data_IF_494020494949
#
_entry.id   IF_494020494949
#
_cell.length_a   1.000
_cell.length_b   1.000
_cell.length_c   1.000
_cell.angle_alpha   90.00
_cell.angle_beta   90.00
_cell.angle_gamma   90.00
#
_symmetry.space_group_name_H-M   'P 1'
#
loop_
_entity.id
_entity.type
_entity.pdbx_description
1 polymer ?
#
# COMPACT_ATOMS: atom_id res chain seq x y z
N UNK A 1 14.90 20.14 -27.06
CA UNK A 1 14.44 20.25 -25.95
C UNK A 1 14.85 19.32 -24.33
N UNK A 2 16.11 19.42 -23.83
CA UNK A 2 16.76 18.90 -22.59
C UNK A 2 15.42 19.72 -21.67
N UNK A 3 14.93 18.38 -20.75
CA UNK A 3 13.71 18.61 -20.22
C UNK A 3 14.75 18.34 -18.85
N UNK A 4 15.18 19.82 -17.95
CA UNK A 4 15.87 19.86 -16.59
C UNK A 4 14.89 18.66 -15.48
N UNK A 5 15.43 17.95 -15.25
CA UNK A 5 15.14 17.11 -13.93
C UNK A 5 15.47 17.76 -12.97
N UNK A 6 14.26 18.73 -12.50
CA UNK A 6 14.06 19.21 -11.11
C UNK A 6 13.97 18.01 -10.55
N UNK A 7 14.51 17.58 -8.89
CA UNK A 7 14.54 16.79 -8.01
C UNK A 7 13.46 17.11 -7.71
N UNK A 8 12.18 16.12 -7.64
CA UNK A 8 11.05 15.76 -6.80
C UNK A 8 11.23 15.17 -5.57
N UNK A 9 11.83 16.42 -4.41
CA UNK A 9 12.36 16.08 -3.36
C UNK A 9 11.21 17.39 -2.56
N UNK A 10 10.13 16.43 -1.68
CA UNK A 10 9.66 17.43 -1.62
C UNK A 10 10.74 18.07 -0.30
N UNK A 11 10.71 19.22 0.23
CA UNK A 11 11.78 19.92 1.15
C UNK A 11 10.50 20.36 2.76
N UNK A 12 9.96 19.10 3.65
CA UNK A 12 9.65 19.14 4.36
C UNK A 12 10.95 18.86 5.10
N UNK A 13 11.08 19.31 7.03
CA UNK A 13 11.82 19.49 7.94
C UNK A 13 12.09 17.76 8.06
N UNK A 14 13.11 16.90 8.49
CA UNK A 14 13.36 16.01 9.34
C UNK A 14 12.30 15.21 9.89
N UNK A 15 11.86 15.90 10.76
CA UNK A 15 10.60 15.47 11.97
C UNK A 15 9.41 15.46 11.24
N UNK A 16 8.89 15.99 10.96
CA UNK A 16 7.94 15.68 9.57
C UNK A 16 7.81 14.61 8.42
N UNK A 17 8.81 13.94 8.09
CA UNK A 17 9.05 13.20 7.10
C UNK A 17 9.28 11.62 8.30
N UNK A 18 9.88 11.88 9.84
CA UNK A 18 10.23 10.41 10.30
C UNK A 18 8.81 10.15 11.01
N UNK A 19 7.61 11.24 10.91
CA UNK A 19 6.12 10.59 11.42
C UNK A 19 5.35 9.66 10.52
N UNK A 20 5.40 10.50 8.97
CA UNK A 20 4.96 10.31 8.35
C UNK A 20 5.57 8.70 7.72
N UNK A 21 6.68 8.43 8.09
CA UNK A 21 7.04 6.63 7.63
C UNK A 21 7.09 5.84 8.88
N UNK A 22 6.27 6.37 10.11
CA UNK A 22 5.74 5.77 11.05
C UNK A 22 4.61 5.44 10.94
N UNK A 23 3.29 6.33 10.29
CA UNK A 23 2.27 6.52 9.93
C UNK A 23 2.12 5.38 8.77
N UNK A 24 2.81 5.42 7.82
CA UNK A 24 2.84 4.53 6.78
C UNK A 24 2.89 3.17 7.23
N UNK A 25 3.85 3.23 8.17
CA UNK A 25 4.00 2.19 8.68
C UNK A 25 3.19 1.25 9.86
N UNK A 26 2.84 1.73 10.33
CA UNK A 26 1.25 1.29 11.31
C UNK A 26 0.35 1.37 10.44
N UNK A 27 -0.02 2.36 9.78
CA UNK A 27 -1.23 1.81 8.87
C UNK A 27 -1.14 0.38 7.85
N UNK A 28 0.49 0.59 7.32
CA UNK A 28 0.64 -1.06 6.57
C UNK A 28 0.32 -2.31 7.71
N UNK A 29 1.21 -2.25 8.95
CA UNK A 29 0.65 -3.21 9.67
C UNK A 29 -0.91 -3.33 10.06
N UNK A 30 -1.52 -2.54 10.43
CA UNK A 30 -2.96 -2.41 10.24
C UNK A 30 -3.52 -3.06 9.48
N UNK A 31 -3.10 -2.92 8.08
CA UNK A 31 -3.81 -3.29 6.63
C UNK A 31 -3.61 -5.10 6.43
N UNK A 32 -1.89 -5.47 7.08
CA UNK A 32 -1.92 -6.74 7.06
C UNK A 32 -2.21 -7.25 8.42
N UNK A 33 -2.54 -6.85 9.59
CA UNK A 33 -3.39 -7.32 10.60
C UNK A 33 -4.73 -7.91 10.08
N UNK A 34 -5.46 -7.00 9.24
CA UNK A 34 -6.95 -6.98 9.44
C UNK A 34 -7.09 -7.49 7.60
N UNK A 35 -6.30 -7.62 6.74
CA UNK A 35 -6.54 -8.83 5.89
C UNK A 35 -5.79 -10.18 6.14
N UNK A 36 -5.06 -10.48 6.85
CA UNK A 36 -5.14 -11.82 7.19
C UNK A 36 -5.89 -12.20 8.15
N UNK A 37 -6.02 -11.32 9.12
CA UNK A 37 -7.24 -11.74 10.17
C UNK A 37 -8.53 -12.32 9.45
N UNK A 38 -8.95 -11.05 8.41
CA UNK A 38 -10.39 -11.82 7.45
C UNK A 38 -9.86 -12.90 6.62
N UNK A 39 -8.38 -13.21 5.85
CA UNK A 39 -8.48 -14.34 5.29
C UNK A 39 -8.76 -15.95 6.25
N UNK A 40 -7.96 -15.42 7.73
CA UNK A 40 -8.41 -16.37 8.59
C UNK A 40 -10.28 -16.59 8.97
N UNK A 41 -10.85 -15.37 9.13
CA UNK A 41 -12.02 -15.60 9.67
C UNK A 41 -12.71 -16.04 8.54
N UNK A 42 -12.68 -16.09 7.01
CA UNK A 42 -13.27 -16.81 5.90
C UNK A 42 -13.08 -18.28 6.39
N UNK A 43 -12.14 -18.71 6.69
CA UNK A 43 -11.51 -20.33 6.79
C UNK A 43 -12.41 -20.64 7.74
N UNK A 44 -12.69 -19.99 9.18
CA UNK A 44 -13.43 -20.11 10.37
C UNK A 44 -15.03 -20.21 9.81
N UNK A 45 -15.75 -18.85 9.79
CA UNK A 45 -16.60 -19.02 9.23
C UNK A 45 -17.46 -20.47 8.99
N UNK A 46 -16.95 -21.14 8.17
CA UNK A 46 -17.52 -22.48 7.68
C UNK A 46 -18.03 -23.78 8.55
N UNK A 47 -17.62 -23.26 9.46
CA UNK A 47 -17.61 -24.35 10.78
C UNK A 47 -18.29 -23.71 11.94
N UNK A 48 -19.39 -22.61 11.42
CA UNK A 48 -19.94 -21.97 12.29
C UNK A 48 -21.45 -21.78 12.07
N UNK A 49 -22.99 -21.78 13.05
CA UNK A 49 -23.84 -21.38 12.66
C UNK A 49 -24.12 -20.09 11.53
N UNK A 50 -23.00 -19.02 12.15
CA UNK A 50 -23.53 -17.55 11.19
C UNK A 50 -23.59 -18.37 9.96
N UNK A 51 -22.69 -19.08 9.20
CA UNK A 51 -22.27 -19.35 7.89
C UNK A 51 -23.74 -19.96 7.37
N UNK A 52 -24.22 -20.86 8.15
CA UNK A 52 -25.99 -21.75 8.01
C UNK A 52 -26.55 -20.54 7.68
N UNK A 53 -26.52 -19.58 8.89
CA UNK A 53 -27.38 -18.79 8.41
C UNK A 53 -27.47 -17.45 7.29
N UNK A 54 -26.09 -17.40 7.06
CA UNK A 54 -25.70 -16.36 5.57
C UNK A 54 -26.22 -17.09 4.90
N UNK A 55 -26.17 -18.80 4.18
CA UNK A 55 -26.28 -19.44 3.35
C UNK A 55 -28.27 -19.55 2.82
N UNK A 56 -29.15 -19.82 4.56
CA UNK A 56 -30.03 -19.77 4.43
C UNK A 56 -31.00 -18.66 3.92
N UNK A 57 -30.46 -17.29 4.38
CA UNK A 57 -30.92 -16.28 3.82
C UNK A 57 -30.43 -15.68 2.04
N UNK A 58 -29.72 -16.32 1.76
CA UNK A 58 -28.76 -15.84 1.00
C UNK A 58 -28.13 -14.49 1.07
N UNK A 59 -28.06 -14.35 1.91
CA UNK A 59 -27.27 -12.71 2.60
C UNK A 59 -25.52 -12.52 1.91
N UNK A 60 -24.56 -13.29 1.54
CA UNK A 60 -23.60 -13.36 1.02
C UNK A 60 -23.09 -13.71 -0.44
N UNK A 61 -21.80 -13.56 -0.62
CA UNK A 61 -21.75 -14.64 -1.67
C UNK A 61 -21.63 -15.96 -1.61
N UNK A 62 -21.65 -16.77 -2.35
CA UNK A 62 -22.31 -18.13 -1.99
C UNK A 62 -20.88 -19.03 -1.69
N UNK A 63 -21.35 -19.81 -0.35
CA UNK A 63 -20.25 -20.39 0.41
C UNK A 63 -18.54 -20.96 -0.40
N UNK A 64 -19.51 -21.59 -1.40
CA UNK A 64 -18.24 -22.35 -2.33
C UNK A 64 -17.19 -21.51 -2.57
N UNK A 65 -17.22 -20.05 -3.10
CA UNK A 65 -16.41 -19.15 -3.12
C UNK A 65 -15.48 -18.22 -1.63
N UNK A 66 -16.15 -18.70 -0.44
CA UNK A 66 -15.24 -18.40 0.73
C UNK A 66 -13.45 -18.73 0.65
N UNK A 67 -13.73 -20.01 0.09
CA UNK A 67 -12.09 -20.13 -0.18
C UNK A 67 -11.08 -19.45 -1.02
N UNK A 68 -11.82 -19.00 -2.52
CA UNK A 68 -11.37 -18.00 -2.88
C UNK A 68 -11.16 -16.51 -2.29
N UNK A 69 -12.24 -16.03 -1.46
CA UNK A 69 -11.90 -14.67 -0.88
C UNK A 69 -10.60 -14.95 -0.06
N UNK A 70 -10.90 -16.01 0.99
CA UNK A 70 -9.52 -15.90 1.65
C UNK A 70 -8.40 -16.18 0.96
N UNK A 71 -7.98 -16.46 -0.33
CA UNK A 71 -6.80 -16.53 -0.89
C UNK A 71 -6.60 -14.78 -1.77
N UNK A 72 -7.51 -14.39 -1.45
CA UNK A 72 -7.40 -12.82 -1.93
C UNK A 72 -6.79 -12.17 -1.30
N UNK A 73 -7.30 -12.15 0.16
CA UNK A 73 -7.35 -11.33 1.39
C UNK A 73 -6.03 -11.78 1.43
N UNK A 74 -5.53 -13.08 1.90
CA UNK A 74 -4.17 -13.21 2.14
C UNK A 74 -3.03 -12.65 1.13
N UNK A 75 -3.09 -13.00 -0.40
CA UNK A 75 -2.76 -11.70 -1.16
C UNK A 75 -2.46 -10.54 -0.92
N UNK A 76 -3.21 -10.21 -0.49
CA UNK A 76 -3.37 -8.70 -0.49
C UNK A 76 -2.67 -8.28 1.05
N UNK A 77 -2.56 -9.16 1.76
CA UNK A 77 -1.78 -8.99 3.04
C UNK A 77 -0.71 -9.44 3.27
N UNK A 78 -0.25 -10.56 1.96
CA UNK A 78 1.43 -10.58 1.67
C UNK A 78 1.63 -9.22 0.98
N UNK A 79 1.34 -8.55 0.66
CA UNK A 79 1.59 -7.59 -0.69
C UNK A 79 1.78 -6.32 0.11
N UNK A 80 0.91 -6.06 1.26
CA UNK A 80 1.57 -5.14 2.39
C UNK A 80 1.95 -5.63 3.10
N UNK A 81 2.30 -6.78 3.34
CA UNK A 81 3.43 -7.08 4.34
C UNK A 81 5.07 -7.26 3.88
N UNK A 82 4.78 -7.29 2.38
CA UNK A 82 6.44 -7.05 1.46
C UNK A 82 6.55 -5.59 1.41
N UNK A 83 5.66 -4.90 1.15
CA UNK A 83 5.28 -2.95 1.64
C UNK A 83 6.27 -2.52 2.53
N UNK A 84 5.70 -3.03 3.71
CA UNK A 84 6.20 -3.03 5.31
C UNK A 84 7.61 -3.14 5.53
N UNK A 85 7.87 -4.62 4.98
CA UNK A 85 9.39 -5.30 5.39
C UNK A 85 10.47 -4.79 4.35
N UNK A 86 9.77 -3.77 3.06
CA UNK A 86 10.64 -3.30 1.95
C UNK A 86 11.91 -2.40 2.54
N UNK A 87 11.68 -1.54 3.50
CA UNK A 87 12.95 -0.46 4.52
C UNK A 87 13.83 -1.46 4.54
N UNK A 88 13.50 -2.34 5.66
CA UNK A 88 14.40 -3.37 6.41
C UNK A 88 14.82 -4.32 5.46
N UNK A 89 14.32 -4.93 4.63
CA UNK A 89 15.26 -5.77 3.57
C UNK A 89 16.81 -4.87 2.92
N UNK A 90 16.32 -3.71 2.38
CA UNK A 90 17.20 -2.52 1.67
C UNK A 90 18.35 -2.41 2.45
N UNK A 91 17.66 -1.59 3.58
CA UNK A 91 18.70 -1.40 5.00
C UNK A 91 19.59 -2.62 4.72
N UNK A 92 19.05 -3.88 5.19
CA UNK A 92 20.04 -5.23 5.66
C UNK A 92 21.36 -5.41 4.84
N UNK A 93 20.16 -5.02 3.15
CA UNK A 93 21.05 -5.09 1.74
C UNK A 93 22.11 -4.19 1.60
N UNK A 94 22.30 -2.99 2.39
CA UNK A 94 22.97 -2.24 1.96
C UNK A 94 23.91 -2.50 3.14
N UNK A 95 23.62 -2.80 4.32
CA UNK A 95 24.64 -3.31 4.91
C UNK A 95 25.58 -4.19 4.82
N UNK A 96 24.87 -5.47 4.42
CA UNK A 96 25.88 -6.34 4.28
C UNK A 96 26.28 -6.20 2.48
N UNK A 97 26.04 -5.46 2.10
CA UNK A 97 26.99 -4.75 0.84
C UNK A 97 28.21 -4.22 1.02
N UNK A 98 28.10 -3.17 2.18
CA UNK A 98 29.30 -2.01 2.42
C UNK A 98 29.86 -3.17 3.38
N UNK A 99 29.24 -3.90 4.21
CA UNK A 99 30.18 -5.28 5.15
C UNK A 99 31.24 -5.87 4.19
N UNK A 100 30.61 -6.71 3.12
CA UNK A 100 31.53 -7.43 2.42
C UNK A 100 32.07 -6.71 1.20
N UNK A 101 32.06 -5.37 0.85
CA UNK A 101 32.97 -4.15 -0.07
C UNK A 101 34.23 -4.01 0.77
N UNK A 102 34.10 -3.52 2.24
CA UNK A 102 34.99 -3.40 3.39
C UNK A 102 36.13 -4.66 3.53
N UNK A 103 35.32 -5.78 3.59
CA UNK A 103 35.98 -7.14 3.50
C UNK A 103 36.92 -7.48 2.29
N UNK A 104 35.91 -7.06 0.92
CA UNK A 104 36.88 -8.03 -0.13
C UNK A 104 38.06 -6.64 -0.24
N UNK A 105 38.69 -5.54 0.07
CA UNK A 105 40.06 -5.06 0.19
C UNK A 105 40.99 -5.79 0.38
N UNK A 106 40.70 -6.67 1.35
CA UNK A 106 42.19 -7.72 1.15
C UNK A 106 42.21 -8.74 0.15
N UNK A 107 43.15 -8.35 -1.12
CA UNK A 107 43.48 -9.30 -2.11
C UNK A 107 43.28 -11.14 -1.98
N UNK A 108 43.27 -11.19 -0.98
CA UNK A 108 43.18 -12.66 -0.56
C UNK A 108 42.06 -13.27 -0.74
N UNK A 109 40.82 -12.51 -0.57
CA UNK A 109 39.39 -12.89 -0.26
C UNK A 109 38.40 -12.90 -2.25
N UNK A 110 38.61 -12.44 -2.80
CA UNK A 110 38.62 -12.53 -3.84
C UNK A 110 38.07 -13.99 -5.11
N UNK A 111 39.32 -14.81 -4.82
CA UNK A 111 39.24 -16.30 -4.65
C UNK A 111 38.34 -16.61 -4.55
N UNK A 112 38.50 -16.28 -3.16
CA UNK A 112 37.29 -17.41 -1.93
C UNK A 112 35.71 -16.77 -2.13
N UNK A 113 35.83 -15.53 -2.50
CA UNK A 113 34.49 -14.91 -2.93
C UNK A 113 33.90 -15.67 -4.47
N UNK A 114 34.62 -15.60 -5.60
CA UNK A 114 34.54 -16.32 -6.40
C UNK A 114 33.63 -18.04 -6.29
N UNK A 115 34.34 -18.79 -4.97
CA UNK A 115 33.88 -20.18 -4.37
C UNK A 115 32.69 -20.22 -3.91
N UNK A 116 32.64 -19.44 -3.09
CA UNK A 116 30.96 -19.21 -2.19
C UNK A 116 30.28 -18.26 -2.65
N UNK A 117 30.26 -17.80 -3.73
CA UNK A 117 29.52 -17.28 -4.99
C UNK A 117 28.98 -19.02 -5.61
N UNK A 118 29.80 -19.39 -6.04
CA UNK A 118 29.94 -20.70 -7.17
C UNK A 118 28.72 -21.77 -6.32
N UNK A 119 29.18 -21.88 -5.16
CA UNK A 119 28.57 -22.59 -3.78
C UNK A 119 27.39 -21.94 -3.36
N UNK A 120 26.77 -21.12 -3.67
CA UNK A 120 25.78 -20.28 -2.94
C UNK A 120 24.72 -20.31 -4.46
N UNK A 121 25.43 -20.18 -5.30
CA UNK A 121 24.23 -20.56 -6.74
C UNK A 121 23.75 -21.48 -6.96
N UNK A 122 24.68 -22.70 -6.44
CA UNK A 122 24.46 -24.48 -6.82
C UNK A 122 23.64 -25.18 -5.45
N UNK A 123 23.72 -23.99 -3.95
CA UNK A 123 22.91 -24.58 -3.09
C UNK A 123 21.51 -23.76 -3.20
N UNK A 124 21.00 -22.66 -3.78
CA UNK A 124 19.85 -22.17 -3.88
C UNK A 124 19.62 -21.62 -5.21
N UNK A 125 19.64 -22.85 -6.06
CA UNK A 125 19.44 -22.42 -7.36
C UNK A 125 17.97 -22.74 -7.76
N UNK A 126 17.06 -22.26 -7.65
CA UNK A 126 15.61 -22.21 -7.72
C UNK A 126 15.34 -22.78 -9.52
N UNK A 127 14.75 -23.96 -9.23
CA UNK A 127 14.43 -24.84 -10.82
C UNK A 127 14.31 -22.98 -11.55
N UNK A 128 14.60 -23.40 -12.87
CA UNK A 128 13.75 -22.41 -14.00
C UNK A 128 12.47 -21.78 -14.32
N UNK A 129 11.42 -22.91 -14.12
CA UNK A 129 10.51 -21.81 -14.37
C UNK A 129 10.39 -20.49 -13.28
N UNK A 130 10.59 -21.18 -12.25
CA UNK A 130 10.12 -20.05 -10.69
C UNK A 130 11.21 -19.15 -11.24
N UNK A 131 12.51 -19.11 -11.29
CA UNK A 131 13.06 -17.95 -12.07
C UNK A 131 12.50 -17.06 -13.06
N UNK A 132 12.14 -17.33 -14.31
CA UNK A 132 11.47 -16.92 -15.37
C UNK A 132 9.83 -16.46 -14.64
N UNK A 133 9.23 -16.94 -13.78
CA UNK A 133 7.81 -16.22 -13.26
C UNK A 133 8.64 -15.39 -12.03
N UNK A 134 9.55 -15.30 -11.48
CA UNK A 134 10.09 -13.93 -10.52
C UNK A 134 9.97 -13.28 -11.52
N UNK A 135 11.38 -12.88 -12.55
CA UNK A 135 11.55 -11.90 -13.11
C UNK A 135 10.55 -11.55 -13.69
N UNK A 136 9.29 -11.80 -14.21
CA UNK A 136 8.02 -11.68 -14.59
C UNK A 136 7.21 -10.87 -13.66
N UNK A 137 6.68 -11.25 -12.71
CA UNK A 137 6.55 -10.12 -11.40
C UNK A 137 7.22 -9.00 -11.39
N UNK A 138 8.20 -9.31 -11.21
CA UNK A 138 8.70 -7.76 -10.81
C UNK A 138 9.19 -7.23 -11.60
N UNK A 139 9.36 -7.66 -12.87
CA UNK A 139 9.28 -6.64 -14.48
C UNK A 139 7.58 -5.85 -14.46
N UNK A 140 6.49 -6.88 -14.02
CA UNK A 140 5.27 -6.13 -14.15
C UNK A 140 5.21 -5.51 -13.41
N UNK A 141 5.56 -5.57 -11.33
CA UNK A 141 5.03 -4.86 -10.65
C UNK A 141 5.81 -3.67 -10.73
N UNK A 142 7.22 -3.38 -11.52
CA UNK A 142 8.22 -2.17 -11.60
C UNK A 142 7.57 -1.74 -13.29
N UNK A 143 6.63 -1.86 -13.60
CA UNK A 143 5.90 -1.63 -14.86
C UNK A 143 4.97 -0.88 -14.32
N UNK A 144 3.95 -1.49 -13.29
CA UNK A 144 2.93 -1.01 -12.77
C UNK A 144 2.76 -0.09 -11.64
N UNK A 145 3.79 -0.53 -10.64
CA UNK A 145 4.43 0.00 -9.14
C UNK A 145 5.52 0.85 -9.36
N UNK A 146 6.10 0.86 -10.14
CA UNK A 146 7.95 1.68 -10.12
C UNK A 146 7.20 3.41 -10.28
N UNK A 147 8.48 4.01 -9.83
CA UNK A 147 8.55 5.21 -9.69
C UNK A 147 7.40 6.25 -10.92
N UNK A 148 8.19 5.61 -11.90
CA UNK A 148 8.12 5.95 -12.98
C UNK A 148 7.24 5.23 -13.93
N UNK A 149 6.67 4.22 -13.02
CA UNK A 149 5.34 3.12 -13.58
C UNK A 149 3.99 4.12 -13.88
N UNK A 150 2.88 2.85 -14.40
CA UNK A 150 1.76 3.78 -14.66
C UNK A 150 1.45 4.02 -13.58
N UNK A 151 1.41 3.09 -12.20
CA UNK A 151 0.75 4.25 -11.01
C UNK A 151 1.74 4.68 -10.03
N UNK A 152 2.69 5.35 -10.92
CA UNK A 152 4.30 6.21 -10.03
C UNK A 152 3.62 7.19 -10.17
N UNK A 153 4.27 7.84 -8.83
CA UNK A 153 4.06 9.30 -8.83
C UNK A 153 4.74 10.49 -9.82
N UNK A 154 5.78 9.81 -10.26
CA UNK A 154 6.51 10.26 -11.06
C UNK A 154 6.13 10.14 -12.92
N UNK A 155 5.09 9.50 -12.94
CA UNK A 155 4.64 9.09 -14.31
C UNK A 155 4.07 10.21 -15.00
N UNK A 156 4.36 10.46 -16.00
CA UNK A 156 3.84 11.93 -17.02
C UNK A 156 2.25 12.01 -16.85
N UNK A 157 1.50 10.63 -16.69
CA UNK A 157 0.06 10.43 -17.14
C UNK A 157 -0.64 10.42 -15.42
N UNK A 158 0.12 10.75 -14.73
CA UNK A 158 -0.33 10.89 -13.52
C UNK A 158 -1.56 11.56 -13.43
N UNK A 159 -1.01 12.60 -13.26
CA UNK A 159 -2.92 13.50 -12.84
C UNK A 159 -4.21 13.16 -13.92
N UNK A 160 -3.60 12.46 -14.66
CA UNK A 160 -5.04 11.84 -15.88
C UNK A 160 -5.92 10.46 -15.14
N UNK A 161 -4.36 9.69 -14.78
CA UNK A 161 -4.91 8.28 -14.22
C UNK A 161 -5.29 8.56 -12.45
N UNK A 162 -4.95 9.86 -11.65
CA UNK A 162 -5.78 9.67 -10.82
C UNK A 162 -6.76 10.16 -10.73
N UNK A 163 -7.47 11.65 -11.73
CA UNK A 163 -8.59 11.77 -12.01
C UNK A 163 -9.31 10.57 -11.74
N UNK A 164 -9.42 9.86 -13.06
CA UNK A 164 -9.67 8.10 -13.53
C UNK A 164 -10.53 7.63 -12.10
N UNK A 165 -8.73 7.57 -11.57
CA UNK A 165 -9.04 6.52 -9.78
C UNK A 165 -10.23 6.71 -9.63
N UNK A 166 -10.22 8.66 -8.89
CA UNK A 166 -10.95 9.36 -7.77
C UNK A 166 -12.12 9.28 -8.65
N UNK A 167 -13.15 9.24 -10.18
CA UNK A 167 -14.07 8.75 -10.40
C UNK A 167 -14.50 7.55 -9.94
N UNK A 168 -13.92 6.87 -10.52
CA UNK A 168 -14.17 5.08 -10.33
C UNK A 168 -14.35 5.12 -8.88
N UNK A 169 -13.35 5.51 -7.58
CA UNK A 169 -13.75 5.14 -6.04
C UNK A 169 -14.64 6.00 -5.70
N UNK A 170 -14.95 7.50 -6.11
CA UNK A 170 -16.14 7.91 -5.77
C UNK A 170 -17.60 7.01 -6.50
N UNK A 171 -17.86 6.34 -7.58
CA UNK A 171 -18.65 6.30 -7.76
C UNK A 171 -18.79 4.56 -7.10
N UNK A 172 -18.06 3.77 -6.73
CA UNK A 172 -18.20 2.41 -6.02
C UNK A 172 -18.61 3.03 -4.24
N UNK A 173 -17.73 3.52 -3.72
CA UNK A 173 -18.16 4.57 -2.27
C UNK A 173 -19.71 4.75 -2.52
N UNK A 174 -19.93 5.72 -3.90
CA UNK A 174 -21.24 5.96 -3.70
C UNK A 174 -22.30 4.60 -3.52
N UNK A 175 -22.25 3.72 -4.58
CA UNK A 175 -22.62 2.24 -5.03
C UNK A 175 -22.86 2.11 -3.14
N UNK A 176 -21.90 2.10 -2.54
CA UNK A 176 -21.49 1.47 -1.09
C UNK A 176 -22.57 2.17 -0.28
N UNK A 177 -22.65 3.36 -0.42
CA UNK A 177 -23.42 4.18 0.63
C UNK A 177 -24.59 3.71 0.54
N UNK A 178 -25.72 3.78 -1.14
CA UNK A 178 -26.51 3.37 -1.32
C UNK A 178 -26.81 2.00 -1.09
N UNK A 179 -25.95 1.19 -0.69
CA UNK A 179 -26.47 -0.21 -0.63
C UNK A 179 -26.55 -0.13 1.39
N UNK A 180 -25.31 0.90 2.12
CA UNK A 180 -25.67 0.39 3.42
C UNK A 180 -26.68 1.43 4.04
N UNK A 181 -27.31 2.51 3.16
CA UNK A 181 -28.67 3.09 3.54
C UNK A 181 -29.83 2.56 3.48
N UNK A 182 -29.87 1.46 3.01
CA UNK A 182 -30.86 0.39 2.69
C UNK A 182 -30.71 -0.79 3.70
N UNK A 183 -29.66 -1.43 4.14
CA UNK A 183 -28.73 -2.27 5.07
C UNK A 183 -29.22 -1.29 6.40
N UNK A 184 -28.37 -0.56 6.91
CA UNK A 184 -28.50 -0.05 8.40
C UNK A 184 -29.11 0.78 9.04
N UNK A 185 -29.52 0.47 9.92
CA UNK A 185 -30.26 1.12 11.16
C UNK A 185 -29.63 2.37 11.97
N UNK A 186 -28.65 2.06 11.67
CA UNK A 186 -27.56 3.26 12.29
C UNK A 186 -27.16 4.12 11.86
N UNK A 187 -28.24 5.44 11.88
CA UNK A 187 -27.95 6.79 11.26
C UNK A 187 -26.37 7.03 11.15
N UNK A 188 -25.82 6.87 12.46
CA UNK A 188 -24.28 7.62 12.07
C UNK A 188 -23.52 7.04 11.21
N UNK A 189 -23.73 5.69 10.93
CA UNK A 189 -22.76 5.55 9.55
C UNK A 189 -22.86 5.44 9.07
N UNK A 190 -24.30 5.63 8.23
CA UNK A 190 -24.59 6.25 6.78
C UNK A 190 -24.14 7.92 6.94
N UNK A 191 -24.40 8.63 8.25
CA UNK A 191 -23.77 10.24 8.11
C UNK A 191 -22.17 10.13 8.05
N UNK A 192 -21.70 8.80 8.14
CA UNK A 192 -20.17 8.76 8.12
C UNK A 192 -19.77 8.49 6.67
N UNK A 193 -20.56 7.71 5.98
CA UNK A 193 -20.04 7.30 4.11
C UNK A 193 -20.49 8.25 3.42
N UNK A 194 -21.71 9.20 4.11
CA UNK A 194 -21.69 10.32 3.10
C UNK A 194 -20.96 11.41 3.17
N UNK A 195 -20.09 11.70 4.70
CA UNK A 195 -19.41 12.67 4.68
C UNK A 195 -17.47 11.91 4.07
N UNK A 196 -17.34 10.64 3.89
CA UNK A 196 -16.43 10.03 3.09
C UNK A 196 -16.52 10.12 1.63
N UNK A 197 -18.15 10.14 1.14
CA UNK A 197 -17.95 10.71 -0.22
C UNK A 197 -17.89 12.31 -0.56
N UNK A 198 -18.14 13.36 0.18
CA UNK A 198 -18.28 14.50 0.42
C UNK A 198 -16.78 14.80 0.63
N UNK A 199 -16.13 14.23 1.14
CA UNK A 199 -14.78 14.42 1.44
C UNK A 199 -13.78 13.93 -0.24
N UNK A 200 -13.98 12.78 -0.56
CA UNK A 200 -13.65 12.47 -1.60
C UNK A 200 -13.59 12.96 -3.04
N UNK A 201 -14.98 13.80 -2.88
CA UNK A 201 -15.40 14.78 -3.78
C UNK A 201 -14.54 16.01 -4.40
N UNK A 202 -14.63 16.86 -2.72
CA UNK A 202 -14.13 18.29 -2.55
C UNK A 202 -12.56 17.71 -1.90
N UNK A 203 -11.83 16.49 -1.54
CA UNK A 203 -10.65 16.99 -1.16
C UNK A 203 -9.95 17.10 -2.31
N UNK A 204 -9.67 16.21 -3.04
CA UNK A 204 -9.00 16.97 -4.24
C UNK A 204 -8.63 17.78 -4.71
N UNK A 205 -9.78 18.48 -5.30
CA UNK A 205 -9.62 20.17 -5.46
C UNK A 205 -9.02 20.95 -4.64
N UNK A 206 -9.58 20.86 -3.20
CA UNK A 206 -9.09 21.98 -2.30
C UNK A 206 -7.64 21.76 -1.79
N UNK A 207 -7.15 20.48 -1.83
CA UNK A 207 -5.19 20.10 -1.98
C UNK A 207 -5.36 20.18 -2.97
N UNK A 208 -5.59 20.48 -4.08
CA UNK A 208 -4.70 21.26 -5.41
C UNK A 208 -4.88 22.74 -5.39
N UNK A 209 -6.27 23.60 -4.68
CA UNK A 209 -5.95 24.68 -4.81
C UNK A 209 -5.51 25.14 -3.37
N UNK A 210 -4.45 24.64 -2.40
CA UNK A 210 -4.02 24.70 -1.09
C UNK A 210 -2.70 24.58 -1.88
N UNK A 211 -2.83 23.72 -2.49
CA UNK A 211 -0.61 23.21 -2.90
C UNK A 211 -0.66 23.88 -4.46
N UNK A 212 -1.30 24.79 -5.00
CA UNK A 212 -0.92 25.08 -6.21
C UNK A 212 -0.33 25.56 -6.70
N UNK A 213 1.10 26.10 -5.60
CA UNK A 213 2.16 26.60 -5.90
C UNK A 213 3.34 25.48 -5.83
N UNK A 214 2.90 24.03 -5.47
CA UNK A 214 4.46 23.07 -4.78
C UNK A 214 3.26 21.58 -5.36
N UNK A 215 3.88 21.38 -6.32
CA UNK A 215 3.28 20.09 -7.63
C UNK A 215 3.65 19.12 -6.95
N UNK A 216 5.11 19.15 -6.49
CA UNK A 216 5.29 17.68 -5.22
C UNK A 216 4.54 17.62 -4.06
N UNK A 217 4.46 18.26 -3.10
CA UNK A 217 3.28 18.27 -2.03
C UNK A 217 1.86 18.15 -2.04
N UNK A 218 1.57 18.93 -3.49
CA UNK A 218 0.10 18.18 -3.89
C UNK A 218 -0.02 17.02 -3.98
N UNK A 219 0.92 16.56 -5.42
CA UNK A 219 0.82 15.35 -5.76
C UNK A 219 0.82 14.21 -4.00
N UNK A 220 1.36 14.91 -2.91
CA UNK A 220 1.89 13.55 -1.42
C UNK A 220 0.53 14.13 -1.45
N UNK A 221 0.15 14.85 -0.18
CA UNK A 221 -1.30 15.49 0.08
C UNK A 221 -2.34 15.19 -0.55
N UNK A 222 -2.88 15.08 -1.81
CA UNK A 222 -3.95 13.90 -2.75
C UNK A 222 -3.48 12.62 -2.28
N UNK A 223 -2.42 11.96 -2.68
CA UNK A 223 -2.13 10.74 -2.28
C UNK A 223 -2.41 10.20 -1.08
N UNK A 224 -2.82 11.16 0.12
CA UNK A 224 -2.37 10.37 1.69
C UNK A 224 -4.29 10.72 1.80
N UNK A 225 -4.34 11.64 1.07
CA UNK A 225 -6.03 12.26 1.04
C UNK A 225 -7.17 10.71 0.76
N UNK A 226 -6.17 9.99 -0.86
CA UNK A 226 -6.95 8.76 -0.67
C UNK A 226 -6.59 7.96 -0.01
N UNK A 227 -5.63 7.65 0.18
CA UNK A 227 -5.10 6.25 1.65
C UNK A 227 -6.02 6.47 2.39
N UNK A 228 -6.38 7.60 2.99
CA UNK A 228 -7.26 7.82 4.23
C UNK A 228 -8.59 7.43 4.07
N UNK A 229 -8.94 7.49 3.14
CA UNK A 229 -10.32 7.59 2.61
C UNK A 229 -10.43 6.18 2.12
N UNK A 230 -9.66 5.12 1.20
CA UNK A 230 -9.76 4.07 1.20
C UNK A 230 -9.64 3.21 2.29
N UNK A 231 -8.65 3.39 3.20
CA UNK A 231 -8.32 2.99 4.53
C UNK A 231 -9.58 2.80 5.41
N UNK A 232 -10.22 4.18 6.04
CA UNK A 232 -11.22 4.06 5.91
C UNK A 232 -12.27 3.36 5.67
N UNK A 233 -12.62 3.11 4.46
CA UNK A 233 -13.54 2.40 3.89
C UNK A 233 -13.69 1.05 3.86
N UNK A 234 -12.39 0.17 3.55
CA UNK A 234 -12.12 -1.02 3.75
C UNK A 234 -11.82 -1.60 4.77
N UNK A 235 -11.28 -0.73 5.67
CA UNK A 235 -10.62 -1.71 7.06
C UNK A 235 -11.22 -1.25 8.04
N UNK A 236 -11.05 0.27 8.65
CA UNK A 236 -12.24 0.76 9.81
C UNK A 236 -13.29 0.56 10.07
N UNK A 237 -14.08 0.52 9.19
CA UNK A 237 -15.61 0.19 9.19
C UNK A 237 -16.14 -1.41 9.41
N UNK A 238 -15.37 -1.67 8.44
CA UNK A 238 -15.27 -3.52 9.16
C UNK A 238 -15.00 -3.87 10.71
N UNK A 239 -13.86 -3.18 11.27
CA UNK A 239 -13.08 -3.73 12.22
C UNK A 239 -14.21 -2.74 13.21
N UNK A 240 -14.69 -1.95 13.32
CA UNK A 240 -15.25 -1.57 13.84
C UNK A 240 -16.89 -1.84 14.07
N UNK A 241 -17.30 -2.81 13.26
CA UNK A 241 -18.85 -3.57 13.10
C UNK A 241 -18.68 -4.58 13.89
N UNK A 242 -17.43 -5.16 13.34
CA UNK A 242 -17.07 -6.38 13.69
C UNK A 242 -17.02 -6.49 15.59
N UNK A 243 -16.36 -4.97 15.93
CA UNK A 243 -15.85 -5.20 17.31
C UNK A 243 -17.30 -5.01 18.29
N UNK A 244 -18.19 -4.22 17.65
CA UNK A 244 -19.52 -4.66 18.31
C UNK A 244 -19.94 -5.97 18.79
N UNK A 245 -19.65 -6.94 17.49
CA UNK A 245 -20.41 -8.24 17.75
C UNK A 245 -19.39 -9.43 18.33
N UNK A 246 -18.36 -8.79 18.97
CA UNK A 246 -17.31 -9.84 19.44
C UNK A 246 -17.65 -9.90 20.91
N UNK A 247 -18.20 -8.93 21.17
CA UNK A 247 -19.18 -8.64 22.60
C UNK A 247 -19.89 -9.66 23.14
N UNK A 248 -20.49 -10.29 22.22
CA UNK A 248 -21.79 -11.24 22.10
C UNK A 248 -21.53 -12.47 22.28
N UNK A 249 -20.00 -12.64 21.65
CA UNK A 249 -19.07 -13.88 20.84
C UNK A 249 -19.14 -14.91 21.64
N UNK A 250 -19.42 -15.81 21.90
CA UNK A 250 -19.26 -17.10 22.69
C UNK A 250 -17.79 -17.51 22.42
N UNK A 251 -16.25 -17.81 23.13
CA UNK A 251 -15.32 -18.33 22.82
C UNK A 251 -14.98 -19.94 23.12
N UNK A 252 -16.09 -20.26 23.89
CA UNK A 252 -16.44 -21.93 24.57
C UNK A 252 -17.56 -22.61 23.35
N UNK A 253 -18.26 -22.03 22.72
CA UNK A 253 -18.96 -22.50 22.36
C UNK A 253 -18.72 -21.80 20.72
N UNK A 254 -17.73 -21.14 20.45
CA UNK A 254 -17.68 -20.78 19.38
C UNK A 254 -18.07 -20.37 18.34
N UNK A 255 -19.57 -20.07 18.72
CA UNK A 255 -20.87 -19.02 18.02
C UNK A 255 -21.25 -18.06 19.14
N UNK A 256 -22.35 -17.41 18.80
CA UNK A 256 -22.94 -16.49 19.53
C UNK A 256 -24.39 -17.61 20.50
N UNK A 257 -24.17 -17.21 21.18
CA UNK A 257 -25.34 -18.18 22.39
C UNK A 257 -26.77 -18.15 21.65
N UNK A 258 -27.83 -19.62 21.90
CA UNK A 258 -28.62 -19.70 21.02
C UNK A 258 -29.78 -19.33 20.95
N UNK A 259 -30.07 -18.16 22.43
CA UNK A 259 -31.05 -17.14 22.57
C UNK A 259 -31.17 -16.16 21.99
N UNK A 260 -29.36 -15.66 21.61
CA UNK A 260 -29.57 -14.06 20.65
C UNK A 260 -30.06 -14.85 19.01
N UNK A 261 -30.09 -15.93 18.76
CA UNK A 261 -30.92 -15.90 17.20
C UNK A 261 -32.10 -16.21 17.29
N UNK A 262 -32.84 -16.35 18.44
CA UNK A 262 -33.64 -16.07 18.43
C UNK A 262 -34.77 -14.85 18.73
N UNK A 263 -33.74 -13.77 19.31
CA UNK A 263 -34.05 -12.29 19.46
C UNK A 263 -34.21 -11.44 18.24
N UNK A 264 -35.32 -11.35 17.44
CA UNK A 264 -35.93 -10.64 16.10
C UNK A 264 -35.36 -9.38 15.87
N UNK A 265 -34.59 -8.80 17.00
CA UNK A 265 -34.24 -7.52 17.03
C UNK A 265 -32.56 -7.84 16.33
N UNK A 266 -32.70 -8.46 17.35
CA UNK A 266 -30.60 -8.44 17.19
C UNK A 266 -30.05 -9.11 16.25
N UNK A 267 -30.84 -10.64 15.95
CA UNK A 267 -30.94 -10.96 14.64
C UNK A 267 -31.07 -10.38 13.39
N UNK A 268 -31.96 -9.93 13.14
CA UNK A 268 -31.98 -8.82 12.14
C UNK A 268 -30.96 -7.48 12.04
N UNK A 269 -30.93 -6.81 13.02
CA UNK A 269 -29.67 -6.34 12.99
C UNK A 269 -28.53 -6.80 12.62
N UNK A 270 -27.97 -8.22 13.36
CA UNK A 270 -27.11 -8.27 13.17
C UNK A 270 -26.78 -9.11 11.35
N UNK A 271 -27.78 -9.81 10.97
CA UNK A 271 -28.04 -9.91 9.16
C UNK A 271 -27.83 -8.74 8.46
N UNK A 272 -28.05 -7.51 8.72
CA UNK A 272 -27.69 -6.26 7.88
C UNK A 272 -26.24 -5.63 8.15
N UNK A 273 -26.32 -5.83 9.47
CA UNK A 273 -24.74 -5.38 9.80
C UNK A 273 -23.51 -6.09 9.25
N UNK A 274 -23.66 -7.55 9.57
CA UNK A 274 -23.19 -8.51 8.97
C UNK A 274 -22.36 -8.47 8.02
N UNK A 275 -22.89 -8.29 6.42
CA UNK A 275 -23.06 -7.69 5.56
C UNK A 275 -21.80 -6.85 4.95
N UNK A 276 -21.83 -6.03 5.48
CA UNK A 276 -20.76 -5.20 5.82
C UNK A 276 -19.13 -5.65 6.39
N UNK A 277 -19.22 -6.78 7.04
CA UNK A 277 -18.19 -7.65 7.51
C UNK A 277 -17.47 -8.34 6.79
N UNK A 278 -18.40 -8.85 6.18
CA UNK A 278 -18.42 -10.54 5.56
C UNK A 278 -19.13 -9.90 3.47
N UNK A 279 -18.51 -10.00 2.60
CA UNK A 279 -18.30 -10.06 1.24
C UNK A 279 -19.87 -9.89 1.15
N UNK A 280 -21.09 -9.21 0.93
CA UNK A 280 -22.23 -9.37 0.72
C UNK A 280 -22.35 -10.18 -0.93
N UNK A 281 -21.63 -9.60 -1.71
CA UNK A 281 -21.90 -9.70 -2.84
C UNK A 281 -20.44 -9.75 -3.59
N UNK A 282 -20.66 -10.27 -5.64
CA UNK A 282 -19.55 -9.62 -6.00
C UNK A 282 -18.91 -8.15 -6.57
N UNK A 283 -20.12 -7.83 -6.36
CA UNK A 283 -19.80 -6.06 -7.12
C UNK A 283 -19.16 -5.20 -5.51
N UNK A 284 -19.63 -5.95 -3.94
CA UNK A 284 -18.87 -5.39 -3.03
C UNK A 284 -17.53 -6.23 -3.01
N UNK A 285 -17.68 -7.40 -3.56
CA UNK A 285 -16.04 -8.02 -3.73
C UNK A 285 -15.50 -7.03 -4.36
N UNK A 286 -15.52 -6.43 -6.22
CA UNK A 286 -14.78 -6.55 -6.34
C UNK A 286 -14.69 -5.17 -5.74
N UNK A 287 -16.00 -4.02 -5.40
CA UNK A 287 -15.33 -2.88 -5.22
C UNK A 287 -13.91 -2.44 -3.72
N UNK A 288 -14.28 -3.31 -2.73
CA UNK A 288 -12.98 -3.38 -1.82
C UNK A 288 -12.04 -4.36 -2.09
N UNK A 289 -11.82 -4.68 -3.63
CA UNK A 289 -10.57 -5.43 -4.14
C UNK A 289 -10.05 -4.25 -4.79
N UNK A 290 -10.99 -3.37 -5.50
CA UNK A 290 -10.25 -2.06 -6.01
C UNK A 290 -9.53 -1.16 -5.23
N UNK A 291 -10.30 -0.94 -4.18
CA UNK A 291 -9.52 -0.10 -2.99
C UNK A 291 -8.47 -0.49 -2.39
N UNK A 292 -8.84 -1.50 -1.86
CA UNK A 292 -7.02 -2.66 -1.67
C UNK A 292 -6.33 -2.37 -2.47
N UNK A 293 -6.12 -2.35 -3.89
CA UNK A 293 -5.26 -1.86 -4.71
C UNK A 293 -4.62 -0.71 -5.26
N UNK A 294 -5.70 0.00 -4.64
CA UNK A 294 -5.66 1.82 -4.68
C UNK A 294 -4.67 1.95 -3.48
N UNK A 295 -5.19 1.45 -2.38
CA UNK A 295 -4.15 1.75 -1.21
C UNK A 295 -2.50 1.04 -1.48
N UNK A 296 -2.54 -0.22 -1.59
CA UNK A 296 -1.28 -0.44 -2.63
C UNK A 296 -0.43 0.43 -2.63
N UNK A 297 -1.21 1.03 -4.31
CA UNK A 297 -0.90 1.59 -4.97
C UNK A 297 -0.54 3.25 -4.68
N UNK A 298 -1.26 4.05 -3.78
CA UNK A 298 -1.06 4.96 -3.15
C UNK A 298 0.48 4.89 -1.48
N UNK A 299 0.13 3.80 -1.38
CA UNK A 299 1.43 4.25 0.09
C UNK A 299 2.53 3.74 -0.59
N UNK A 300 2.83 2.27 -1.69
CA UNK A 300 4.12 2.32 -2.54
C UNK A 300 4.52 3.54 -3.27
N UNK A 301 3.80 4.48 -4.15
CA UNK A 301 3.46 6.01 -4.56
C UNK A 301 4.83 6.95 -3.83
N UNK A 302 3.98 6.82 -2.30
CA UNK A 302 4.32 7.47 -1.03
C UNK A 302 5.88 7.46 -0.52
N UNK A 303 6.05 5.59 0.44
CA UNK A 303 7.48 5.08 -0.17
C UNK A 303 8.11 5.21 -1.14
N UNK A 304 8.04 5.48 -2.46
CA UNK A 304 8.91 5.81 -2.97
C UNK A 304 9.45 7.57 -3.39
N UNK A 305 8.57 8.22 -2.97
CA UNK A 305 8.41 9.61 -2.41
C UNK A 305 9.83 9.81 -1.58
N UNK A 306 9.60 9.37 0.03
CA UNK A 306 9.68 9.73 1.01
C UNK A 306 11.39 8.94 0.86
N UNK A 307 12.02 8.52 -0.34
CA UNK A 307 13.34 7.57 -0.49
C UNK A 307 14.41 8.47 -0.83
N UNK A 308 14.16 9.81 -1.07
CA UNK A 308 15.32 10.71 -1.60
C UNK A 308 14.91 12.19 -0.85
N UNK A 309 15.38 12.33 0.37
CA UNK A 309 15.27 13.34 0.62
C UNK A 309 17.23 13.36 0.95
N UNK A 310 18.24 14.27 -0.35
CA UNK A 310 19.24 13.96 -0.41
C UNK A 310 20.18 14.01 0.73
N UNK A 311 20.76 12.72 1.21
CA UNK A 311 21.69 13.37 2.28
C UNK A 311 22.91 14.51 2.27
N UNK A 312 22.45 15.31 2.79
CA UNK A 312 22.91 16.87 2.55
C UNK A 312 25.32 16.46 2.80
N UNK A 313 25.32 15.49 2.48
CA UNK A 313 26.69 14.77 2.55
C UNK A 313 27.54 15.02 0.96
N UNK A 314 27.17 15.48 0.10
CA UNK A 314 27.05 15.10 -1.07
C UNK A 314 27.35 16.55 -1.98
N UNK A 315 26.86 17.37 -1.27
CA UNK A 315 26.69 19.21 -1.81
C UNK A 315 28.00 19.49 -1.09
N UNK A 316 28.44 19.23 0.60
CA UNK A 316 29.22 19.92 1.29
C UNK A 316 30.42 19.33 0.76
N UNK A 317 30.75 18.01 0.29
CA UNK A 317 32.39 17.64 -0.24
C UNK A 317 32.73 18.19 -1.67
N UNK A 318 31.69 18.73 -2.68
CA UNK A 318 31.92 19.95 -3.86
C UNK A 318 32.24 21.03 -3.24
N UNK A 319 32.10 21.67 -2.43
CA UNK A 319 31.95 23.03 -1.69
C UNK A 319 33.53 23.44 -1.12
N UNK A 320 34.44 21.72 -1.13
CA UNK A 320 35.82 22.07 -0.09
C UNK A 320 36.23 22.09 -1.11
N UNK A 321 36.73 21.81 -2.64
CA UNK A 321 37.33 22.07 -3.58
C UNK A 321 37.11 22.97 -4.80
N UNK A 322 37.26 24.01 -4.77
CA UNK A 322 37.47 24.79 -6.15
C UNK A 322 38.79 24.15 -7.00
N UNK A 323 38.54 23.97 -7.86
CA UNK A 323 39.74 23.87 -8.64
C UNK A 323 40.50 24.83 -9.07
N UNK A 324 41.62 24.88 -8.63
CA UNK A 324 42.11 26.39 -9.22
C UNK A 324 42.23 26.83 -10.74
N UNK A 325 41.13 27.70 -11.18
CA UNK A 325 41.21 27.77 -12.68
C UNK A 325 42.30 28.62 -13.49
N UNK A 326 43.80 28.10 -12.86
CA UNK A 326 44.85 29.18 -13.10
C UNK A 326 46.21 27.39 -14.15
N UNK A 327 45.64 26.81 -15.16
CA UNK A 327 46.30 26.21 -15.82
C UNK A 327 45.56 26.40 -17.27
N UNK A 328 45.04 27.47 -17.74
CA UNK A 328 44.67 27.46 -18.99
C UNK A 328 46.11 28.29 -20.14
N UNK A 329 46.91 26.73 -20.28
CA UNK A 329 48.12 27.26 -20.75
C UNK A 329 47.64 27.99 -22.33
N UNK A 330 48.30 29.37 -22.71
CA UNK A 330 47.92 30.29 -23.81
C UNK A 330 48.93 29.70 -24.95
N UNK A 331 48.95 29.80 -25.97
CA UNK A 331 49.34 29.56 -26.86
C UNK A 331 49.42 30.93 -27.85
N UNK A 332 50.07 31.53 -27.81
CA UNK A 332 50.06 32.62 -28.56
C UNK A 332 51.98 33.17 -28.17
N UNK A 333 53.10 32.89 -28.72
CA UNK A 333 54.05 33.25 -29.39
C UNK A 333 55.05 32.40 -29.68
N UNK A 334 55.68 32.23 -30.77
CA UNK A 334 55.97 33.02 -32.09
C UNK A 334 57.46 33.56 -31.93
N UNK A 335 58.55 32.56 -32.18
CA UNK A 335 60.08 33.17 -32.89
C UNK A 335 60.77 32.73 -33.33
N UNK A 336 61.44 32.63 -34.31
CA UNK A 336 62.96 32.23 -35.18
C UNK A 336 63.82 31.84 -34.25
N UNK A 337 64.25 31.20 -34.69
CA UNK A 337 65.65 30.64 -35.60
C UNK A 337 65.67 29.46 -35.81
#
# INVERSE_FOLDING_TARGET
MKHHDAPFAVYLHAFPWALLRISVALLQLACVTFYAFSAWLYHRLLSTFVVFTLDLYSISVPIRHFPLLARLHLLIAITHLLLFLRPAILDVGARVSSWTARRLSSHRLEYLGRTLRNVHSATLSLPKPMIKARKFILTSFRYFFGRRGVFGVASPHFDLLFVIRELVETALQSAQAANMARLLSRRWIHRFYVGMIVLNCWGTPLLRRVFRHDKPSQRLASLLGDIVLDFFSVVLVPVYLFQIYVQDYDPELSDFPSLLWYQDVWLVTFLHEIQLVVLSSWTDAASRLIFSLNLVANINAVCNLVKRSPSSRHQSLRAVHPVPANLAIDPKHGSNM
#
